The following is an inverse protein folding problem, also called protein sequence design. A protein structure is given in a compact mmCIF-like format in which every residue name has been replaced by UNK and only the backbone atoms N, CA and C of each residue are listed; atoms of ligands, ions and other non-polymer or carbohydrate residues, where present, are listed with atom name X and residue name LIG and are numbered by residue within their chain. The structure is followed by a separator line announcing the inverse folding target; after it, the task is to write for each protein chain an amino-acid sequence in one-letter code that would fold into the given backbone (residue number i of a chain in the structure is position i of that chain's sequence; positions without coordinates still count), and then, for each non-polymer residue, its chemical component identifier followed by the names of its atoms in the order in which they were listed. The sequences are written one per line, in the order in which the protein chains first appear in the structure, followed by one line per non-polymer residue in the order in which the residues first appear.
data_IF_041214463456
#
_entry.id   IF_041214463456
#
_cell.length_a   1.000
_cell.length_b   1.000
_cell.length_c   1.000
_cell.angle_alpha   90.00
_cell.angle_beta   90.00
_cell.angle_gamma   90.00
#
_symmetry.space_group_name_H-M   'P 1'
#
loop_
_entity.id
_entity.type
_entity.pdbx_description
1 polymer ?
#
# COMPACT_ATOMS: atom_id res chain seq x y z
N UNK A 1 3.81 15.52 -13.39
CA UNK A 1 3.65 14.33 -12.82
C UNK A 1 2.14 13.95 -13.31
N UNK A 2 1.41 14.19 -13.11
CA UNK A 2 0.32 13.55 -13.69
C UNK A 2 -0.02 12.64 -14.92
N UNK A 3 0.59 13.17 -15.66
CA UNK A 3 0.91 12.32 -17.05
C UNK A 3 1.29 10.83 -17.11
N UNK A 4 2.36 10.79 -16.60
CA UNK A 4 3.09 9.25 -16.54
C UNK A 4 2.48 8.52 -15.68
N UNK A 5 2.02 8.77 -14.33
CA UNK A 5 1.26 7.75 -13.40
C UNK A 5 -0.21 7.51 -13.63
N UNK A 6 -0.61 8.80 -14.32
CA UNK A 6 -2.03 8.47 -14.66
C UNK A 6 -1.76 7.56 -15.97
N UNK A 7 -1.30 7.72 -16.93
CA UNK A 7 -1.21 6.57 -17.94
C UNK A 7 -1.43 5.09 -17.93
N UNK A 8 -0.32 4.82 -16.64
CA UNK A 8 -0.42 3.54 -15.58
C UNK A 8 -1.99 3.45 -15.24
N UNK A 9 -2.36 4.03 -14.12
CA UNK A 9 -3.26 3.75 -13.67
C UNK A 9 -4.21 3.87 -14.34
N UNK A 10 -4.36 4.51 -15.35
CA UNK A 10 -5.81 4.92 -16.01
C UNK A 10 -5.54 3.51 -17.02
N UNK A 11 -4.58 2.31 -17.39
CA UNK A 11 -4.40 0.88 -18.67
C UNK A 11 -5.09 0.25 -17.39
N UNK A 12 -4.17 0.38 -15.85
CA UNK A 12 -4.60 -0.78 -15.57
C UNK A 12 -6.04 -0.82 -15.05
N UNK A 13 -6.69 -0.04 -13.97
CA UNK A 13 -7.77 0.45 -13.42
C UNK A 13 -8.68 0.08 -14.79
N UNK A 14 -8.57 0.46 -16.49
CA UNK A 14 -9.39 0.72 -17.48
C UNK A 14 -9.02 -1.37 -17.88
N UNK A 15 -7.86 -1.67 -17.65
CA UNK A 15 -8.24 -3.27 -18.04
C UNK A 15 -8.93 -3.97 -16.84
N UNK A 16 -8.71 -3.61 -15.84
CA UNK A 16 -9.48 -4.26 -14.75
C UNK A 16 -10.94 -4.21 -14.54
N UNK A 17 -11.23 -3.30 -14.88
CA UNK A 17 -12.99 -2.71 -15.12
C UNK A 17 -13.80 -3.96 -16.43
N UNK A 18 -12.57 -4.15 -17.31
CA UNK A 18 -13.50 -5.00 -18.16
C UNK A 18 -13.10 -6.34 -18.42
N UNK A 19 -12.30 -6.71 -16.68
CA UNK A 19 -11.92 -8.42 -16.85
C UNK A 19 -10.66 -8.46 -17.61
N UNK A 20 -9.64 -7.70 -18.32
CA UNK A 20 -8.74 -8.13 -19.05
C UNK A 20 -7.64 -8.04 -18.84
N UNK A 21 -7.26 -7.36 -17.12
CA UNK A 21 -6.03 -7.16 -16.65
C UNK A 21 -5.04 -8.64 -17.28
N UNK A 22 -5.38 -9.57 -16.59
CA UNK A 22 -4.64 -10.53 -16.81
C UNK A 22 -3.96 -11.50 -18.20
N UNK A 23 -5.41 -10.53 -18.92
CA UNK A 23 -4.78 -10.86 -20.77
C UNK A 23 -4.11 -10.09 -21.20
N UNK A 24 -4.27 -8.98 -20.47
CA UNK A 24 -3.05 -7.62 -21.34
C UNK A 24 -2.15 -7.30 -20.65
N UNK A 25 -1.91 -7.74 -19.10
CA UNK A 25 -1.35 -7.27 -18.51
C UNK A 25 0.03 -8.48 -18.38
N UNK A 26 1.48 -8.06 -19.00
CA UNK A 26 2.33 -9.28 -19.77
C UNK A 26 3.34 -9.46 -18.12
N UNK A 27 3.78 -9.99 -17.43
CA UNK A 27 3.89 -10.51 -16.32
C UNK A 27 6.01 -10.69 -16.53
N UNK A 28 6.67 -9.82 -15.90
CA UNK A 28 7.96 -10.22 -16.33
C UNK A 28 8.51 -10.57 -14.59
N UNK A 29 8.96 -11.97 -14.91
CA UNK A 29 9.82 -12.62 -13.92
C UNK A 29 10.96 -12.35 -13.45
N UNK A 30 11.53 -11.82 -12.24
CA UNK A 30 12.82 -11.84 -11.52
C UNK A 30 13.56 -13.10 -12.11
N UNK A 31 14.90 -12.89 -12.43
CA UNK A 31 15.89 -14.00 -12.60
C UNK A 31 15.94 -15.38 -11.48
N UNK A 32 15.47 -14.45 -9.79
CA UNK A 32 15.72 -15.55 -8.89
C UNK A 32 13.94 -15.86 -8.33
N UNK A 33 13.35 -15.73 -9.09
CA UNK A 33 11.79 -15.98 -8.66
C UNK A 33 11.82 -17.06 -8.17
N UNK A 34 11.06 -17.35 -7.14
CA UNK A 34 10.80 -18.36 -5.80
C UNK A 34 10.03 -19.56 -6.29
N UNK A 35 9.51 -19.69 -7.79
CA UNK A 35 8.39 -20.53 -8.02
C UNK A 35 7.18 -20.40 -7.78
N UNK A 36 6.84 -19.54 -6.77
CA UNK A 36 5.22 -19.61 -6.69
C UNK A 36 4.21 -19.56 -8.02
N UNK A 37 3.02 -18.82 -7.89
CA UNK A 37 2.29 -19.03 -8.88
C UNK A 37 2.43 -17.55 -9.32
N UNK A 38 2.92 -17.13 -10.61
CA UNK A 38 3.02 -15.57 -11.07
C UNK A 38 1.72 -14.88 -10.54
N UNK A 39 0.29 -15.61 -10.74
CA UNK A 39 -0.71 -15.25 -10.64
C UNK A 39 -0.56 -13.83 -9.05
N UNK A 40 -0.05 -13.86 -8.42
CA UNK A 40 0.19 -13.34 -7.30
C UNK A 40 0.63 -11.94 -7.55
N UNK A 41 1.07 -11.46 -9.27
CA UNK A 41 1.02 -10.53 -9.35
C UNK A 41 0.18 -9.45 -9.66
N UNK A 42 -1.07 -9.86 -10.16
CA UNK A 42 -1.92 -9.15 -10.44
C UNK A 42 -2.90 -8.60 -9.20
N UNK A 43 -2.69 -8.97 -8.38
CA UNK A 43 -2.97 -9.05 -6.92
C UNK A 43 -2.25 -7.80 -6.14
N UNK A 44 -1.25 -7.70 -6.49
CA UNK A 44 -0.01 -7.15 -5.82
C UNK A 44 0.07 -5.68 -6.74
N UNK A 45 0.08 -5.56 -8.04
CA UNK A 45 -0.69 -4.50 -9.05
C UNK A 45 -1.92 -3.97 -8.40
N UNK A 46 -2.57 -4.51 -8.46
CA UNK A 46 -4.26 -3.75 -8.28
C UNK A 46 -4.41 -3.43 -6.77
N UNK A 47 -3.56 -4.40 -5.52
CA UNK A 47 -4.13 -3.57 -4.68
C UNK A 47 -3.27 -2.50 -3.90
N UNK A 48 -1.91 -2.15 -4.18
CA UNK A 48 -1.03 -1.29 -4.09
C UNK A 48 -1.29 -0.06 -5.13
N UNK A 49 -2.13 -0.45 -6.44
CA UNK A 49 -1.97 0.39 -6.94
C UNK A 49 -3.92 1.62 -6.31
N UNK A 50 -4.75 0.51 -5.77
CA UNK A 50 -5.99 0.77 -5.21
C UNK A 50 -4.97 1.76 -3.97
N UNK A 51 -4.36 0.80 -3.27
CA UNK A 51 -4.04 2.04 -1.64
C UNK A 51 -3.31 3.27 -2.15
N UNK A 52 -2.35 3.21 -2.88
CA UNK A 52 -2.12 4.93 -3.47
C UNK A 52 -2.91 5.39 -4.05
N UNK A 53 -4.12 5.37 -4.97
CA UNK A 53 -5.42 6.56 -5.17
C UNK A 53 -6.84 6.53 -4.45
N UNK A 54 -6.49 5.68 -3.81
CA UNK A 54 -7.48 5.91 -2.84
C UNK A 54 -8.17 7.26 -1.96
N UNK A 55 -7.00 8.30 -1.56
CA UNK A 55 -6.79 9.12 -1.18
C UNK A 55 -7.22 10.23 -2.09
N UNK A 56 -6.96 10.25 -3.09
CA UNK A 56 -7.15 11.09 -4.37
C UNK A 56 -8.39 11.02 -4.81
N UNK A 57 -9.14 9.31 -5.33
CA UNK A 57 -10.25 8.93 -5.68
C UNK A 57 -11.35 9.26 -4.30
N UNK A 58 -11.03 9.96 -3.29
CA UNK A 58 -12.24 10.12 -2.85
C UNK A 58 -12.17 11.45 -2.32
N UNK A 59 -11.49 12.79 -3.03
CA UNK A 59 -12.09 13.75 -3.62
C UNK A 59 -13.13 14.46 -3.60
N UNK A 60 -13.90 15.28 -3.76
CA UNK A 60 -15.08 15.53 -3.89
C UNK A 60 -15.32 15.89 -5.69
N UNK A 61 -16.43 15.94 -6.54
CA UNK A 61 -16.48 15.65 -7.63
C UNK A 61 -15.92 17.32 -7.89
N UNK A 62 -15.49 18.04 -9.43
CA UNK A 62 -15.19 19.09 -9.53
C UNK A 62 -15.29 19.07 -11.62
N UNK A 63 -15.48 20.30 -11.92
CA UNK A 63 -15.45 20.56 -13.14
C UNK A 63 -13.68 20.66 -13.97
N UNK A 64 -12.78 20.36 -13.57
CA UNK A 64 -11.94 20.63 -13.67
C UNK A 64 -11.08 19.10 -14.83
N UNK A 65 -10.42 19.38 -15.93
CA UNK A 65 -9.63 18.52 -16.09
C UNK A 65 -9.46 17.39 -15.47
N UNK A 66 -8.94 17.28 -14.28
CA UNK A 66 -8.23 16.45 -12.99
C UNK A 66 -9.67 15.87 -12.52
N UNK A 67 -10.86 16.74 -11.94
CA UNK A 67 -11.99 16.06 -11.65
C UNK A 67 -12.89 15.06 -12.22
N UNK A 68 -12.71 15.63 -13.59
CA UNK A 68 -13.11 14.86 -14.71
C UNK A 68 -12.20 13.29 -14.84
N UNK A 69 -11.31 13.13 -14.91
CA UNK A 69 -10.42 12.11 -15.02
C UNK A 69 -10.53 11.15 -13.60
N UNK A 70 -10.45 11.93 -12.40
CA UNK A 70 -10.74 11.07 -11.27
C UNK A 70 -12.01 10.46 -11.10
N UNK A 71 -12.96 11.40 -11.54
CA UNK A 71 -14.48 10.81 -11.70
C UNK A 71 -14.49 9.20 -12.58
N UNK A 72 -13.91 9.17 -13.62
CA UNK A 72 -13.74 8.03 -14.69
C UNK A 72 -13.19 7.55 -13.89
N UNK A 73 -11.68 7.09 -13.32
CA UNK A 73 -10.86 6.50 -13.02
C UNK A 73 -11.73 5.81 -11.53
N UNK A 74 -12.55 6.69 -10.67
CA UNK A 74 -13.24 5.97 -9.71
C UNK A 74 -14.20 5.12 -10.02
N UNK A 75 -15.21 5.61 -11.06
CA UNK A 75 -16.04 4.65 -11.56
C UNK A 75 -15.60 3.05 -12.43
N UNK A 76 -14.10 3.24 -12.85
CA UNK A 76 -13.09 1.67 -13.05
C UNK A 76 -13.05 1.30 -11.83
N UNK A 77 -12.15 1.79 -11.20
CA UNK A 77 -12.13 1.63 -9.72
C UNK A 77 -13.24 0.64 -9.10
N UNK A 78 -14.64 0.87 -8.86
CA UNK A 78 -15.20 -0.03 -8.36
C UNK A 78 -15.63 -0.59 -9.52
N UNK A 79 -15.67 -0.87 -10.77
CA UNK A 79 -16.13 -2.13 -11.81
C UNK A 79 -14.71 -3.19 -10.69
N UNK A 80 -13.53 -2.58 -10.76
CA UNK A 80 -12.17 -3.57 -10.83
C UNK A 80 -12.27 -4.41 -9.28
N UNK A 81 -13.09 -3.61 -8.41
CA UNK A 81 -13.22 -4.53 -7.30
C UNK A 81 -14.20 -5.21 -6.78
N UNK A 82 -15.27 -5.17 -7.95
CA UNK A 82 -15.88 -5.96 -8.02
C UNK A 82 -15.77 -7.69 -9.03
N UNK A 83 -14.93 -7.03 -9.87
CA UNK A 83 -13.79 -8.14 -10.96
C UNK A 83 -13.09 -9.20 -10.29
N UNK A 84 -12.40 -8.01 -9.20
CA UNK A 84 -11.68 -8.68 -8.48
C UNK A 84 -11.56 -10.06 -7.74
N UNK A 85 -13.07 -10.23 -7.25
CA UNK A 85 -13.83 -11.00 -6.02
C UNK A 85 -14.90 -11.77 -6.68
N UNK A 86 -15.26 -11.52 -7.99
CA UNK A 86 -16.29 -12.36 -8.68
C UNK A 86 -15.81 -13.68 -9.65
N UNK A 87 -15.62 -14.82 -8.61
CA UNK A 87 -15.29 -15.89 -9.28
C UNK A 87 -15.49 -16.27 -10.72
N UNK A 88 -16.13 -15.46 -11.13
CA UNK A 88 -16.68 -16.11 -12.86
C UNK A 88 -15.93 -14.76 -13.70
N UNK A 89 -15.53 -14.14 -13.00
CA UNK A 89 -14.50 -13.39 -13.89
C UNK A 89 -13.09 -13.67 -13.94
N UNK A 90 -13.02 -13.49 -15.56
CA UNK A 90 -11.19 -13.92 -15.51
C UNK A 90 -10.36 -13.23 -15.09
N UNK A 91 -10.62 -11.95 -14.19
CA UNK A 91 -9.54 -10.98 -13.64
C UNK A 91 -9.45 -11.39 -12.09
N UNK A 92 -10.57 -12.75 -11.81
CA UNK A 92 -10.89 -12.98 -10.30
C UNK A 92 -9.39 -13.41 -9.62
N UNK A 93 -9.07 -12.70 -8.73
CA UNK A 93 -7.62 -12.52 -8.12
C UNK A 93 -7.02 -13.69 -7.57
N UNK A 94 -6.17 -14.23 -7.48
CA UNK A 94 -5.60 -15.46 -6.33
C UNK A 94 -5.64 -15.24 -4.79
N UNK A 95 -7.11 -15.27 -4.50
CA UNK A 95 -7.70 -15.12 -2.78
C UNK A 95 -6.50 -16.27 -1.93
N UNK A 96 -6.62 -17.45 -2.64
CA UNK A 96 -6.89 -18.46 -2.09
C UNK A 96 -5.61 -19.71 -1.58
N UNK A 97 -4.68 -19.74 -2.81
CA UNK A 97 -3.60 -20.58 -3.19
C UNK A 97 -2.47 -20.19 -2.37
N UNK A 98 -2.19 -19.00 -2.54
CA UNK A 98 -0.55 -18.95 -1.73
C UNK A 98 -0.69 -18.13 0.01
N UNK A 99 0.69 -17.64 0.29
CA UNK A 99 0.32 -16.80 1.35
C UNK A 99 0.84 -15.48 0.93
N UNK A 100 1.15 -15.18 0.04
CA UNK A 100 1.46 -13.73 -0.50
C UNK A 100 0.16 -13.30 -1.08
N UNK A 101 -1.19 -13.97 -0.87
CA UNK A 101 -2.36 -12.80 -1.07
C UNK A 101 -2.93 -11.87 0.19
N UNK A 102 -1.85 -12.47 1.64
CA UNK A 102 -2.43 -11.70 2.52
C UNK A 102 -1.34 -10.27 2.33
N UNK A 103 -0.16 -10.45 1.61
CA UNK A 103 0.22 -8.98 1.92
C UNK A 103 -0.54 -7.94 0.74
N UNK A 104 -1.08 -8.38 -0.57
CA UNK A 104 -1.79 -7.33 -1.31
C UNK A 104 -3.13 -7.50 -0.66
N UNK A 105 -3.72 -8.69 0.00
CA UNK A 105 -4.98 -7.67 0.21
C UNK A 105 -5.22 -7.01 1.40
N UNK A 106 -4.01 -6.84 2.25
CA UNK A 106 -3.82 -6.18 3.08
C UNK A 106 -3.77 -4.10 2.53
N UNK A 107 -3.26 -4.42 1.06
CA UNK A 107 -3.19 -2.60 0.66
C UNK A 107 -4.86 -2.50 -0.09
N UNK A 108 -5.29 -3.74 -0.59
CA UNK A 108 -6.93 -3.56 -0.77
C UNK A 108 -7.62 -2.70 0.86
N UNK A 109 -7.55 -3.46 1.37
CA UNK A 109 -7.95 -3.41 2.77
C UNK A 109 -7.76 -1.86 3.18
N UNK A 110 -6.28 -1.64 3.15
CA UNK A 110 -5.89 -0.40 3.21
C UNK A 110 -6.84 1.08 2.15
N UNK A 111 -6.96 0.49 0.81
CA UNK A 111 -7.73 1.27 0.09
C UNK A 111 -8.84 1.61 0.91
N UNK A 112 -9.95 0.30 0.95
CA UNK A 112 -10.82 0.58 1.57
C UNK A 112 -10.72 1.45 3.20
N UNK A 113 -9.89 1.47 3.93
CA UNK A 113 -10.04 2.34 4.67
C UNK A 113 -9.36 3.67 4.50
N UNK A 114 -8.58 4.01 3.48
CA UNK A 114 -8.51 5.17 3.37
C UNK A 114 -9.47 5.97 2.51
N UNK A 115 -10.40 5.21 1.80
CA UNK A 115 -11.60 5.74 0.98
C UNK A 115 -12.67 4.91 0.90
N UNK A 116 -12.73 4.82 2.53
CA UNK A 116 -14.57 4.33 2.66
C UNK A 116 -15.75 4.63 2.06
N UNK A 117 -15.91 5.54 2.24
CA UNK A 117 -17.20 6.66 1.45
C UNK A 117 -16.70 6.54 -0.26
N UNK A 118 -15.99 6.74 -0.67
CA UNK A 118 -16.07 6.58 -2.34
C UNK A 118 -15.68 5.13 -2.81
N UNK A 119 -15.22 4.27 -1.77
CA UNK A 119 -14.68 2.99 -2.27
C UNK A 119 -15.44 1.84 -2.20
N UNK A 120 -15.69 2.03 -0.53
CA UNK A 120 -16.68 1.01 0.07
C UNK A 120 -17.91 0.72 -0.39
N UNK A 121 -18.42 1.86 0.38
CA UNK A 121 -20.05 2.40 0.43
C UNK A 121 -20.83 1.86 -0.72
N UNK A 122 -20.24 2.38 -2.06
CA UNK A 122 -20.87 2.48 -3.46
C UNK A 122 -20.41 0.93 -3.80
N UNK A 123 -20.08 -0.29 -3.48
CA UNK A 123 -20.14 -1.44 -3.73
C UNK A 123 -21.33 -2.07 -3.74
N UNK A 124 -21.56 -2.96 -4.33
CA UNK A 124 -23.19 -3.61 -4.04
C UNK A 124 -22.89 -4.44 -2.96
N UNK A 125 -23.81 -5.37 -3.08
CA UNK A 125 -23.85 -5.94 -1.26
C UNK A 125 -23.35 -7.39 -2.08
N UNK A 126 -23.22 -8.02 -2.67
CA UNK A 126 -22.82 -9.21 -3.10
C UNK A 126 -21.09 -9.24 -3.40
N UNK A 127 -20.96 -7.86 -4.05
CA UNK A 127 -19.32 -7.67 -3.74
C UNK A 127 -19.15 -7.20 -2.25
N UNK A 128 -19.36 -6.23 -1.67
CA UNK A 128 -19.55 -6.58 0.07
C UNK A 128 -18.93 -7.83 0.28
N UNK A 129 -19.99 -8.81 0.59
CA UNK A 129 -20.23 -10.15 0.98
C UNK A 129 -18.84 -10.64 0.21
N UNK A 130 -18.45 -11.00 -0.91
CA UNK A 130 -17.42 -11.84 -1.09
C UNK A 130 -16.28 -11.16 -0.91
N UNK A 131 -15.60 -10.22 -0.73
CA UNK A 131 -14.70 -9.54 -0.06
C UNK A 131 -14.84 -9.57 1.21
N UNK A 132 -15.70 -9.87 2.25
CA UNK A 132 -15.48 -10.27 3.66
C UNK A 132 -15.31 -11.68 3.19
N UNK A 133 -15.66 -12.36 2.52
CA UNK A 133 -15.26 -13.78 2.20
C UNK A 133 -13.98 -14.10 2.23
N UNK A 134 -13.32 -13.35 1.47
CA UNK A 134 -12.17 -13.80 0.97
C UNK A 134 -10.87 -12.99 1.96
N UNK A 135 -11.27 -11.83 2.52
CA UNK A 135 -10.45 -11.19 4.21
C UNK A 135 -10.76 -12.30 4.80
N UNK A 136 -11.68 -13.16 5.08
CA UNK A 136 -11.91 -14.33 6.29
C UNK A 136 -11.36 -15.52 5.76
N UNK A 137 -11.08 -15.88 4.73
CA UNK A 137 -10.02 -17.18 4.25
C UNK A 137 -8.44 -16.77 4.71
N UNK A 138 -8.41 -15.67 4.35
CA UNK A 138 -6.94 -15.41 4.58
C UNK A 138 -6.46 -15.13 5.91
N UNK A 139 -7.59 -15.56 6.67
CA UNK A 139 -7.19 -16.23 8.39
C UNK A 139 -6.00 -17.67 8.74
N UNK A 140 -5.90 -18.28 7.27
CA UNK A 140 -5.69 -19.40 7.08
C UNK A 140 -4.37 -19.63 6.77
N UNK A 141 -3.57 -18.42 6.35
CA UNK A 141 -2.33 -18.08 6.24
C UNK A 141 -1.37 -17.23 7.82
N UNK A 142 -0.71 -18.18 8.34
CA UNK A 142 0.00 -17.89 9.30
C UNK A 142 1.29 -16.80 9.07
N UNK A 143 0.69 -15.65 9.22
CA UNK A 143 1.94 -14.64 9.00
C UNK A 143 3.73 -14.92 9.58
N UNK A 144 4.88 -14.95 8.28
CA UNK A 144 5.62 -15.08 9.43
C UNK A 144 5.78 -13.71 10.58
N UNK A 145 7.03 -13.63 11.72
CA UNK A 145 6.74 -13.43 12.70
C UNK A 145 7.86 -11.65 12.64
N UNK A 146 7.42 -10.76 11.33
CA UNK A 146 7.84 -9.89 10.83
C UNK A 146 6.49 -8.45 10.71
N UNK A 147 7.37 -7.97 10.18
CA UNK A 147 6.37 -6.36 9.08
C UNK A 147 4.70 -7.38 8.69
N UNK A 148 4.87 -8.67 8.54
CA UNK A 148 3.63 -9.32 8.07
C UNK A 148 2.36 -9.26 8.52
N UNK A 149 2.88 -9.63 10.32
CA UNK A 149 1.81 -9.24 11.16
C UNK A 149 0.82 -7.95 11.15
N UNK A 150 1.26 -6.97 10.39
CA UNK A 150 0.26 -5.89 10.37
C UNK A 150 -0.09 -5.96 9.06
N UNK A 151 -0.05 -7.00 8.07
CA UNK A 151 -0.90 -7.51 6.77
C UNK A 151 -2.06 -8.00 7.51
N UNK A 152 -1.69 -8.84 8.13
CA UNK A 152 -3.16 -9.53 9.06
C UNK A 152 -3.98 -9.03 10.10
N UNK A 153 -2.96 -7.59 10.71
CA UNK A 153 -4.06 -6.61 11.35
C UNK A 153 -5.07 -5.85 11.06
N UNK A 154 -4.02 -5.28 9.14
CA UNK A 154 -5.32 -4.19 8.28
C UNK A 154 -6.24 -4.73 8.23
N UNK A 155 -6.03 -6.27 7.43
CA UNK A 155 -7.26 -6.99 6.89
C UNK A 155 -8.38 -6.95 8.12
N UNK A 156 -7.77 -7.29 9.03
CA UNK A 156 -9.01 -7.52 10.24
C UNK A 156 -9.50 -6.13 10.30
N UNK A 157 -8.66 -5.31 10.90
CA UNK A 157 -9.42 -3.48 10.97
C UNK A 157 -9.85 -3.32 10.06
N UNK A 158 -9.79 -3.55 8.42
CA UNK A 158 -10.82 -3.41 7.59
C UNK A 158 -12.40 -4.30 8.11
N UNK A 159 -11.88 -5.31 8.09
CA UNK A 159 -13.60 -6.17 8.65
C UNK A 159 -14.10 -5.38 9.82
N UNK A 160 -13.26 -5.56 10.90
CA UNK A 160 -13.94 -4.30 12.04
C UNK A 160 -14.74 -2.89 11.69
N UNK A 161 -14.16 -2.33 10.58
CA UNK A 161 -15.12 -1.07 10.28
C UNK A 161 -16.14 -1.44 9.52
N UNK A 162 -15.96 -2.53 8.59
CA UNK A 162 -16.92 -2.98 7.90
C UNK A 162 -18.33 -3.69 8.47
N UNK A 163 -17.84 -3.57 9.76
CA UNK A 163 -19.45 -3.84 10.42
C UNK A 163 -19.31 -5.95 11.15
N UNK A 164 -17.87 -6.44 10.22
CA UNK A 164 -17.75 -8.05 9.87
C UNK A 164 -17.46 -8.28 10.88
N UNK A 165 -17.81 -10.00 11.46
CA UNK A 165 -16.71 -10.66 12.38
C UNK A 165 -15.19 -10.40 12.26
N UNK A 166 -14.66 -10.12 13.64
CA UNK A 166 -13.47 -9.47 13.37
C UNK A 166 -12.45 -10.77 14.57
N UNK A 167 -11.44 -10.83 13.99
CA UNK A 167 -10.53 -11.56 14.76
C UNK A 167 -9.43 -10.46 15.48
N UNK A 168 -9.90 -9.75 17.14
CA UNK A 168 -9.48 -9.19 17.51
C UNK A 168 -7.52 -9.20 17.67
N UNK A 169 -7.40 -10.69 18.09
CA UNK A 169 -6.41 -11.35 18.68
C UNK A 169 -5.16 -10.81 17.76
N UNK A 170 -5.61 -11.31 16.57
CA UNK A 170 -4.68 -10.99 15.09
C UNK A 170 -4.59 -9.38 15.12
N UNK A 171 -5.26 -8.59 15.55
CA UNK A 171 -5.09 -7.32 15.28
C UNK A 171 -4.22 -6.90 16.72
N UNK A 172 -4.53 -7.57 17.74
CA UNK A 172 -4.13 -6.74 19.19
C UNK A 172 -2.42 -7.11 19.38
N UNK A 173 -2.18 -8.89 18.91
CA UNK A 173 -0.79 -9.46 18.84
C UNK A 173 -0.05 -8.31 17.95
N UNK A 174 -0.38 -8.55 16.80
CA UNK A 174 0.51 -7.71 16.02
C UNK A 174 0.71 -6.39 16.67
N UNK A 175 -0.10 -5.53 17.08
CA UNK A 175 0.40 -4.30 17.48
C UNK A 175 1.08 -4.07 18.82
N UNK A 176 1.07 -5.03 19.46
CA UNK A 176 1.91 -5.05 20.42
C UNK A 176 3.06 -5.80 20.19
N UNK A 177 3.40 -6.82 19.34
CA UNK A 177 4.74 -7.17 18.74
C UNK A 177 5.50 -6.06 18.04
N UNK A 178 4.33 -5.50 17.37
CA UNK A 178 5.23 -4.27 16.31
C UNK A 178 5.65 -3.06 17.55
N UNK A 179 5.30 -2.51 18.51
CA UNK A 179 5.42 -2.14 19.82
C UNK A 179 6.27 -2.91 19.97
N UNK A 180 7.04 -3.65 20.52
CA UNK A 180 8.16 -4.15 20.95
C UNK A 180 9.49 -4.26 20.91
N UNK A 181 8.98 -4.33 19.06
CA UNK A 181 10.18 -3.66 17.84
C UNK A 181 10.65 -2.73 17.93
N UNK A 182 10.00 -1.52 18.84
CA UNK A 182 10.81 -0.08 18.78
C UNK A 182 11.89 -0.22 19.15
N UNK A 183 12.44 0.09 18.14
CA UNK A 183 14.34 0.86 18.24
C UNK A 183 15.25 1.79 18.80
N UNK A 184 14.12 3.05 19.49
CA UNK A 184 14.33 4.39 19.29
C UNK A 184 14.64 5.02 18.06
N UNK A 185 14.47 6.69 17.94
CA UNK A 185 14.56 7.36 17.22
C UNK A 185 13.36 7.38 16.00
N UNK A 186 12.47 6.84 15.87
CA UNK A 186 11.36 6.88 14.84
C UNK A 186 11.83 5.43 14.73
N UNK A 187 12.66 4.73 14.51
CA UNK A 187 12.86 3.69 14.25
C UNK A 187 12.16 1.77 14.58
N UNK A 188 11.72 0.89 13.70
CA UNK A 188 11.47 -0.62 14.37
C UNK A 188 12.50 -1.35 13.64
N UNK A 189 12.40 -2.37 14.08
CA UNK A 189 12.70 -4.08 14.11
C UNK A 189 12.01 -4.12 12.94
N UNK A 190 12.41 -5.33 11.75
CA UNK A 190 11.47 -6.12 11.11
C UNK A 190 11.36 -7.54 11.64
N UNK A 191 10.78 -7.52 12.81
CA UNK A 191 11.05 -9.06 13.33
C UNK A 191 12.10 -8.77 14.70
N UNK A 192 12.32 -10.15 15.06
CA UNK A 192 13.27 -10.29 16.46
C UNK A 192 14.56 -9.65 15.83
N UNK A 193 15.24 -9.87 14.75
CA UNK A 193 16.64 -9.72 14.19
C UNK A 193 16.38 -8.46 13.67
N UNK A 194 17.19 -7.49 14.30
CA UNK A 194 17.65 -6.13 13.73
C UNK A 194 17.82 -6.09 12.17
N UNK A 195 16.93 -5.47 11.98
CA UNK A 195 16.82 -5.38 10.13
C UNK A 195 16.34 -3.64 9.88
N UNK A 196 17.64 -3.19 9.62
CA UNK A 196 17.92 -1.47 8.90
C UNK A 196 17.43 -1.23 7.49
N UNK A 197 16.37 -1.30 7.38
CA UNK A 197 15.54 -1.03 5.99
C UNK A 197 14.50 -0.16 5.72
N UNK A 198 13.82 -0.56 4.86
CA UNK A 198 12.74 0.64 4.38
C UNK A 198 11.00 0.10 4.61
N UNK A 199 11.34 -1.13 5.15
CA UNK A 199 9.83 -1.53 5.43
C UNK A 199 9.57 -0.75 7.02
N UNK A 200 10.19 0.29 7.29
CA UNK A 200 9.53 1.05 8.31
C UNK A 200 8.64 1.81 7.23
N UNK A 201 9.31 2.55 5.82
CA UNK A 201 8.33 2.79 5.05
C UNK A 201 7.22 1.78 4.09
N UNK A 202 7.36 1.47 3.90
CA UNK A 202 6.57 0.39 2.95
C UNK A 202 5.66 0.17 3.64
N UNK A 203 5.23 -0.75 5.30
CA UNK A 203 4.53 -1.40 5.84
C UNK A 203 4.39 -0.46 7.40
N UNK A 204 5.60 -0.80 7.65
CA UNK A 204 5.67 -1.08 9.38
C UNK A 204 4.79 0.49 9.54
N UNK A 205 5.28 1.37 9.54
CA UNK A 205 4.65 3.04 10.11
C UNK A 205 2.98 3.60 9.79
N UNK A 206 3.20 3.07 8.27
CA UNK A 206 1.75 3.27 7.96
C UNK A 206 0.84 2.60 8.24
N UNK A 207 0.70 1.02 8.25
CA UNK A 207 0.45 0.33 8.68
C UNK A 207 -0.50 0.03 10.60
N UNK A 208 0.77 0.79 10.54
CA UNK A 208 0.59 0.76 12.62
C UNK A 208 -0.23 1.39 12.74
N UNK A 209 0.12 2.81 12.36
CA UNK A 209 -0.50 4.04 12.62
C UNK A 209 -2.19 3.94 12.16
N UNK A 210 -2.56 3.51 10.88
CA UNK A 210 -3.93 3.44 10.88
C UNK A 210 -4.65 2.10 11.32
N UNK A 211 -3.89 1.08 12.06
CA UNK A 211 -4.20 0.26 12.71
C UNK A 211 -4.80 0.64 14.22
N UNK A 212 -3.72 1.34 14.61
CA UNK A 212 -4.20 2.28 15.96
C UNK A 212 -5.50 2.75 15.72
N UNK A 213 -5.17 4.02 14.44
CA UNK A 213 -6.81 4.52 14.37
C UNK A 213 -7.78 4.25 14.57
N UNK A 214 -7.65 3.07 13.38
CA UNK A 214 -9.09 2.36 13.48
C UNK A 214 -9.28 1.91 15.13
N UNK A 215 -8.40 0.68 15.87
CA UNK A 215 -8.74 0.32 16.93
C UNK A 215 -9.33 1.03 18.43
N UNK A 216 -8.35 2.61 18.32
CA UNK A 216 -8.30 3.43 19.36
C UNK A 216 -9.56 4.34 19.06
N UNK A 217 -10.45 4.19 17.95
CA UNK A 217 -10.90 5.29 17.06
C UNK A 217 -10.49 6.70 17.30
N UNK A 218 -9.40 6.88 16.60
CA UNK A 218 -8.81 8.43 16.45
C UNK A 218 -8.34 8.44 17.38
N UNK A 219 -8.02 8.20 18.34
CA UNK A 219 -7.15 7.80 19.65
C UNK A 219 -7.97 8.61 20.93
N UNK A 220 -9.14 8.26 20.65
CA UNK A 220 -9.70 8.57 21.69
C UNK A 220 -10.04 7.62 22.59
N UNK A 221 -9.55 6.85 22.89
CA UNK A 221 -9.63 5.37 23.79
C UNK A 221 -8.29 4.58 23.20
N UNK A 222 -7.82 3.45 24.55
CA UNK A 222 -6.07 3.15 24.02
C UNK A 222 -6.68 1.37 24.09
N UNK A 223 -6.00 0.80 23.72
CA UNK A 223 -5.97 -0.73 23.41
C UNK A 223 -4.74 -1.37 24.70
N UNK A 224 -5.44 -1.95 25.47
CA UNK A 224 -4.75 -2.66 26.81
C UNK A 224 -3.60 -3.22 26.20
N UNK A 225 -2.51 -3.44 27.18
CA UNK A 225 -1.31 -3.73 27.24
C UNK A 225 -0.52 -3.11 25.32
N UNK A 226 -0.68 -2.29 25.45
CA UNK A 226 0.54 -1.60 24.47
C UNK A 226 0.98 -0.55 24.79
N UNK A 227 2.03 -0.51 25.26
CA UNK A 227 3.18 -0.05 26.19
C UNK A 227 2.70 1.55 25.27
N UNK A 228 3.63 1.76 24.13
CA UNK A 228 3.93 2.78 23.80
C UNK A 228 3.49 3.30 22.13
N UNK A 229 2.41 1.83 22.21
CA UNK A 229 1.92 1.82 21.08
C UNK A 229 0.37 2.38 21.21
N UNK A 230 0.09 3.25 21.57
CA UNK A 230 -1.29 4.38 21.46
C UNK A 230 -0.86 4.83 20.41
N UNK A 231 -1.82 5.93 19.76
CA UNK A 231 -2.17 6.03 18.80
C UNK A 231 -1.20 7.66 18.25
N UNK A 232 -1.31 8.30 19.46
CA UNK A 232 -0.54 9.67 19.60
C UNK A 232 1.03 8.80 19.98
N UNK A 233 1.41 7.99 21.15
CA UNK A 233 2.98 7.90 20.32
C UNK A 233 3.32 6.87 19.41
N UNK A 234 2.57 6.28 18.52
CA UNK A 234 2.90 5.96 17.10
C UNK A 234 3.02 6.85 16.22
N UNK A 235 2.20 7.95 16.23
CA UNK A 235 2.00 9.07 15.06
C UNK A 235 3.40 9.84 15.70
N UNK A 236 3.54 10.12 17.04
CA UNK A 236 5.30 10.87 17.43
C UNK A 236 6.44 9.84 16.51
N UNK A 237 6.14 8.30 16.79
CA UNK A 237 7.25 7.59 15.99
C UNK A 237 7.50 8.04 14.93
N UNK A 238 6.24 7.98 13.54
CA UNK A 238 6.31 8.15 12.49
C UNK A 238 6.34 9.31 11.82
N UNK A 239 6.14 10.38 12.97
CA UNK A 239 6.81 11.96 12.75
C UNK A 239 8.17 12.11 12.75
N UNK A 240 8.96 11.28 13.56
CA UNK A 240 10.39 11.06 13.92
C UNK A 240 11.20 10.93 12.94
N UNK A 241 10.47 9.46 12.19
CA UNK A 241 10.76 8.86 11.42
C UNK A 241 11.07 9.69 9.77
N UNK A 242 9.93 10.26 9.57
CA UNK A 242 9.35 11.57 8.22
C UNK A 242 10.45 12.33 8.29
N UNK A 243 10.50 13.29 9.34
CA UNK A 243 11.90 14.31 9.82
C UNK A 243 13.23 13.37 8.96
N UNK A 244 13.45 12.31 9.52
CA UNK A 244 14.71 11.40 8.89
C UNK A 244 14.69 11.46 7.34
N UNK A 245 13.32 10.51 7.00
CA UNK A 245 13.24 10.16 6.16
C UNK A 245 13.24 11.59 4.78
N UNK A 246 12.90 13.01 5.01
CA UNK A 246 12.57 13.98 4.26
C UNK A 246 14.31 14.18 4.28
N UNK A 247 14.88 14.41 5.27
CA UNK A 247 16.36 14.77 4.97
C UNK A 247 17.38 14.05 4.21
N UNK A 248 16.97 12.88 4.15
CA UNK A 248 17.28 11.67 2.99
C UNK A 248 17.00 12.17 2.06
N UNK A 249 16.38 13.08 1.56
CA UNK A 249 16.13 13.45 0.06
C UNK A 249 17.28 13.67 -0.42
N UNK A 250 18.01 14.41 -1.27
CA UNK A 250 19.10 15.51 -1.57
C UNK A 250 18.43 16.06 -2.35
N UNK A 251 18.87 17.58 -2.46
CA UNK A 251 18.45 18.39 -3.55
C UNK A 251 18.52 18.11 -5.09
N UNK A 252 18.91 16.77 -5.84
CA UNK A 252 18.64 16.16 -6.96
C UNK A 252 17.33 15.31 -7.10
N UNK A 253 16.82 15.51 -6.17
CA UNK A 253 15.64 14.32 -5.94
C UNK A 253 16.24 12.92 -5.87
N UNK A 254 17.37 12.50 -4.94
CA UNK A 254 17.90 11.28 -4.93
C UNK A 254 17.46 10.93 -3.24
N UNK A 255 17.73 9.53 -2.93
CA UNK A 255 17.61 9.11 -1.63
C UNK A 255 18.39 8.05 -1.43
N UNK A 256 18.95 7.29 0.00
CA UNK A 256 20.01 6.65 0.12
C UNK A 256 19.44 4.78 -0.53
N UNK A 257 20.02 4.14 -1.29
CA UNK A 257 18.97 3.14 -1.49
C UNK A 257 19.76 2.15 -0.86
N UNK A 258 19.56 1.26 0.16
CA UNK A 258 19.91 0.16 1.31
C UNK A 258 18.41 -0.96 1.81
N UNK A 259 18.80 -1.76 2.16
CA UNK A 259 18.21 -2.67 2.59
C UNK A 259 17.57 -3.86 1.68
N UNK A 260 16.44 -4.11 1.58
CA UNK A 260 15.53 -4.69 0.59
C UNK A 260 14.87 -4.22 0.39
N UNK A 261 14.57 -5.35 -0.57
CA UNK A 261 12.86 -4.50 -1.77
C UNK A 261 12.69 -3.26 -2.22
N UNK A 262 13.99 -2.67 -2.69
CA UNK A 262 14.09 -1.74 -3.59
C UNK A 262 13.81 -1.23 -4.48
N UNK A 263 13.05 -2.32 -4.85
CA UNK A 263 12.28 -1.88 -6.58
C UNK A 263 10.52 -1.45 -5.59
N UNK A 264 10.33 -1.27 -4.69
CA UNK A 264 9.11 -0.69 -4.43
C UNK A 264 9.10 1.19 -4.28
N UNK A 265 10.51 1.47 -5.19
CA UNK A 265 10.85 3.00 -5.58
C UNK A 265 10.20 4.05 -4.29
N UNK A 266 8.87 4.57 -4.99
CA UNK A 266 8.89 5.82 -3.96
C UNK A 266 7.86 4.94 -3.04
N UNK A 267 8.08 3.99 -2.59
CA UNK A 267 7.11 3.53 -1.49
C UNK A 267 8.10 3.89 -0.23
N UNK A 268 9.21 4.06 -0.51
CA UNK A 268 9.91 4.89 0.65
C UNK A 268 9.58 6.13 1.41
N UNK A 269 8.25 7.10 0.64
CA UNK A 269 8.06 8.66 0.96
C UNK A 269 6.26 7.98 1.56
N UNK A 270 6.19 6.79 1.56
CA UNK A 270 4.63 6.53 1.84
C UNK A 270 4.31 7.19 3.45
N UNK A 271 5.20 7.20 4.85
CA UNK A 271 5.39 8.15 5.93
C UNK A 271 4.55 9.52 5.77
N UNK A 272 5.78 10.29 4.83
CA UNK A 272 5.73 11.36 4.29
C UNK A 272 4.30 11.91 3.83
N UNK A 273 4.06 11.11 2.62
CA UNK A 273 2.48 10.76 2.10
C UNK A 273 0.98 11.16 3.47
N UNK A 274 1.32 9.66 3.89
CA UNK A 274 0.32 9.76 4.73
C UNK A 274 0.29 10.69 6.32
N UNK A 275 1.87 11.26 6.60
CA UNK A 275 1.52 12.54 7.63
C UNK A 275 0.71 13.63 7.00
N UNK A 276 1.21 13.90 6.10
CA UNK A 276 0.79 15.05 4.37
C UNK A 276 -0.64 15.13 4.67
N UNK A 277 -1.22 13.80 4.04
CA UNK A 277 -2.78 13.77 3.84
C UNK A 277 -3.29 13.88 5.01
N UNK A 278 -3.21 13.71 5.99
CA UNK A 278 -4.09 13.38 7.45
C UNK A 278 -3.34 15.26 8.00
N UNK A 279 -2.69 15.88 7.42
CA UNK A 279 -2.40 17.04 8.49
C UNK A 279 -1.86 16.86 9.87
N UNK A 280 -0.87 15.69 9.80
CA UNK A 280 0.14 15.55 11.21
C UNK A 280 1.45 15.61 10.99
N UNK A 281 1.68 16.22 10.00
CA UNK A 281 3.29 17.27 9.76
C UNK A 281 3.51 17.22 11.01
N UNK A 282 5.02 17.16 11.82
CA UNK A 282 4.98 18.14 13.07
C UNK A 282 5.69 19.61 12.54
N UNK A 283 5.75 20.46 13.41
CA UNK A 283 5.74 21.52 12.96
C UNK A 283 7.34 22.09 12.68
N UNK A 284 8.65 21.24 12.79
CA UNK A 284 9.50 21.20 12.17
C UNK A 284 9.58 20.91 10.92
N UNK A 285 8.51 19.92 10.26
CA UNK A 285 8.63 20.20 8.62
C UNK A 285 7.23 20.21 7.96
N UNK A 286 7.76 21.62 7.35
CA UNK A 286 6.69 22.24 6.64
C UNK A 286 5.86 21.52 5.45
N UNK A 287 4.74 21.59 5.39
CA UNK A 287 3.89 21.16 3.78
C UNK A 287 4.73 21.15 2.64
N UNK A 288 5.11 22.46 2.41
CA UNK A 288 5.59 22.41 1.54
C UNK A 288 6.93 21.91 1.54
N UNK A 289 7.90 21.78 2.51
CA UNK A 289 8.97 21.40 1.95
C UNK A 289 9.11 19.96 1.61
N UNK A 290 8.10 19.15 2.15
CA UNK A 290 7.80 18.06 1.87
C UNK A 290 6.90 17.62 0.58
N UNK A 291 6.61 18.60 0.16
CA UNK A 291 5.72 18.16 -1.18
C UNK A 291 6.62 18.47 -2.05
N UNK A 292 7.91 19.51 -1.73
CA UNK A 292 8.96 19.62 -2.80
C UNK A 292 9.68 18.35 -2.80
N UNK A 293 10.31 18.03 -1.85
CA UNK A 293 11.06 16.48 -1.61
C UNK A 293 10.45 15.35 -2.23
N UNK A 294 9.19 15.15 -1.94
CA UNK A 294 8.21 14.19 -3.08
C UNK A 294 8.40 14.38 -4.03
N UNK A 295 8.30 15.56 -4.50
CA UNK A 295 7.75 15.65 -5.76
C UNK A 295 9.18 15.68 -6.89
N UNK A 296 10.22 16.11 -6.11
CA UNK A 296 11.71 15.56 -6.92
C UNK A 296 11.87 14.73 -6.50
N UNK A 297 11.92 13.67 -5.99
CA UNK A 297 11.82 12.42 -5.92
C UNK A 297 11.37 11.47 -7.23
N UNK A 298 9.91 11.91 -6.86
CA UNK A 298 8.80 11.71 -8.27
C UNK A 298 9.27 11.90 -9.45
N UNK A 299 9.52 13.46 -9.63
CA UNK A 299 10.54 13.61 -10.67
C UNK A 299 11.29 12.80 -11.59
N UNK A 300 12.08 12.43 -10.48
CA UNK A 300 13.84 11.83 -10.46
C UNK A 300 13.59 10.83 -11.50
N UNK A 301 12.64 9.96 -10.59
CA UNK A 301 11.99 8.85 -10.93
C UNK A 301 11.51 8.04 -12.22
N UNK A 302 10.31 8.72 -12.53
CA UNK A 302 9.27 9.08 -13.58
C UNK A 302 9.34 9.85 -14.45
N UNK A 303 10.13 11.18 -14.57
CA UNK A 303 10.66 12.20 -15.56
C UNK A 303 10.97 11.84 -17.06
N UNK A 304 11.49 10.85 -17.08
CA UNK A 304 11.75 9.78 -17.86
C UNK A 304 10.77 8.89 -18.67
N UNK A 305 10.90 8.27 -19.47
CA UNK A 305 9.97 6.90 -19.67
C UNK A 305 11.15 5.27 -19.64
N UNK A 306 11.86 5.66 -18.65
CA UNK A 306 12.75 4.37 -18.71
C UNK A 306 12.19 3.07 -17.31
N UNK A 307 11.42 3.81 -17.04
CA UNK A 307 10.75 2.67 -15.91
C UNK A 307 9.59 1.91 -16.74
N UNK A 308 9.08 2.29 -17.80
CA UNK A 308 8.00 1.37 -18.48
C UNK A 308 8.09 0.82 -19.65
N UNK A 309 7.78 -0.17 -20.05
CA UNK A 309 8.31 -1.08 -21.50
C UNK A 309 6.94 0.10 -21.80
N UNK A 310 7.24 -0.65 -23.58
CA UNK A 310 6.60 0.21 -24.68
C UNK A 310 5.13 0.04 -24.75
N UNK A 311 4.66 -1.13 -23.93
CA UNK A 311 3.00 -0.80 -23.23
C UNK A 311 2.71 -0.15 -22.35
N UNK A 312 3.62 0.13 -21.63
CA UNK A 312 3.41 1.39 -20.48
C UNK A 312 3.49 0.96 -19.43
N UNK A 313 3.66 -0.90 -18.96
CA UNK A 313 3.81 -1.14 -17.48
C UNK A 313 5.09 -0.94 -17.00
N UNK A 314 5.13 -1.06 -15.43
CA UNK A 314 6.38 -1.13 -15.24
C UNK A 314 7.28 -2.20 -15.64
N UNK A 315 8.74 -1.67 -15.69
CA UNK A 315 9.86 -2.24 -15.85
C UNK A 315 10.16 -2.97 -14.48
N UNK A 316 10.62 -4.03 -14.23
CA UNK A 316 11.10 -4.75 -13.30
C UNK A 316 12.65 -4.66 -12.89
N UNK A 317 12.84 -3.72 -11.84
CA UNK A 317 13.92 -2.77 -11.62
C UNK A 317 13.31 -1.62 -10.16
N UNK A 318 14.82 -0.58 -10.00
CA UNK A 318 14.69 -0.03 -9.47
C UNK A 318 14.19 1.32 -10.01
N UNK A 319 15.03 1.63 -11.05
CA UNK A 319 15.36 3.11 -12.14
C UNK A 319 15.91 2.48 -13.31
N UNK A 320 14.71 2.00 -14.26
CA UNK A 320 14.57 1.39 -15.06
C UNK A 320 14.67 -0.40 -14.96
N UNK A 321 15.25 -0.87 -16.47
CA UNK A 321 15.22 -3.03 -15.88
C UNK A 321 16.17 -2.90 -15.90
N UNK A 322 16.44 -3.13 -14.41
CA UNK A 322 17.05 -4.23 -13.79
C UNK A 322 16.73 -5.21 -12.78
N UNK A 323 16.42 -6.36 -13.88
CA UNK A 323 16.23 -7.80 -13.28
C UNK A 323 16.99 -8.08 -12.02
N UNK A 324 18.32 -7.87 -12.06
CA UNK A 324 19.40 -8.34 -11.15
C UNK A 324 19.14 -8.07 -9.66
N UNK A 325 18.67 -7.44 -9.23
CA UNK A 325 18.46 -6.44 -8.18
C UNK A 325 17.09 -6.35 -7.75
N UNK A 326 16.26 -7.22 -8.09
CA UNK A 326 14.85 -7.52 -8.27
C UNK A 326 14.29 -9.00 -7.34
N UNK A 327 15.50 -9.38 -6.50
CA UNK A 327 15.12 -10.43 -5.35
C UNK A 327 14.01 -11.60 -6.39
N UNK A 328 12.97 -11.36 -5.80
CA UNK A 328 11.55 -12.82 -6.08
C UNK A 328 10.47 -11.47 -6.92
N UNK A 329 11.04 -10.30 -7.29
CA UNK A 329 9.61 -9.63 -7.15
C UNK A 329 9.27 -10.04 -8.84
N UNK A 330 8.26 -9.47 -9.45
CA UNK A 330 8.11 -9.04 -10.78
C UNK A 330 7.82 -7.67 -10.89
N UNK A 331 7.85 -7.22 -12.16
CA UNK A 331 7.36 -6.25 -12.73
C UNK A 331 6.52 -5.12 -11.94
N UNK A 332 5.47 -5.62 -11.70
CA UNK A 332 4.12 -5.04 -11.03
C UNK A 332 3.79 -5.04 -9.31
N UNK A 333 4.87 -5.86 -9.24
CA UNK A 333 5.36 -5.29 -7.55
C UNK A 333 5.97 -4.89 -7.09
N UNK A 334 6.08 -3.56 -7.56
CA UNK A 334 6.90 -2.19 -7.78
C UNK A 334 6.00 -0.82 -7.80
N UNK A 335 5.01 -1.30 -8.04
CA UNK A 335 3.89 -0.14 -7.33
C UNK A 335 3.73 0.25 -6.62
N UNK A 336 4.17 1.57 -6.52
CA UNK A 336 4.33 2.26 -4.65
C UNK A 336 4.62 3.59 -5.05
#
# INVERSE_FOLDING_TARGET
LSLVVSEMCIRDSSNMSEGKLQENMLVELSPTWDGRDKRVTYMECFGRLMAGLAPWLSLPDDDTAEGIQRKQLREWALKSYAQSVDPESKDYLLWRKEGQPLVDAAYIAESFLRGYDALWVPLDDLTKQRYIAEFQQLRRVDPPYTNWLLFSSTVECFLKKAGAQTDYYRITSALRKVDEWYVGDGWYSDGEDFAFDYYNSFVIHPMYVECLEVMTNGGKQNIWNVKGGNFPNALKRMQRFGMILERFVSPEGTFPVFGRSITYRTGVLQPLALLSLRGWLPKELPAGQVRAAMTAVIQRMFGDNRNFNAEGYLTLGFNGSQPNISDWYTNNGSLY
#
